data_IF_306353113545
#
_entry.id   IF_306353113545
#
_cell.length_a   1.000
_cell.length_b   1.000
_cell.length_c   1.000
_cell.angle_alpha   90.00
_cell.angle_beta   90.00
_cell.angle_gamma   90.00
#
_symmetry.space_group_name_H-M   'P 1'
#
loop_
_entity.id
_entity.type
_entity.pdbx_description
1 polymer ?
#
# COMPACT_ATOMS: atom_id res chain seq x y z
N UNK A 1 20.80 -10.78 33.79
CA UNK A 1 19.25 -10.51 33.22
C UNK A 1 19.09 -9.75 31.91
N UNK A 2 19.72 -9.68 30.87
CA UNK A 2 19.15 -9.09 29.82
C UNK A 2 17.56 -8.74 29.66
N UNK A 3 17.05 -7.21 29.51
CA UNK A 3 16.47 -6.94 29.74
C UNK A 3 15.57 -7.21 28.25
N UNK A 4 13.83 -8.07 28.12
CA UNK A 4 13.89 -8.26 27.20
C UNK A 4 13.43 -7.63 26.41
N UNK A 5 14.31 -7.39 24.47
CA UNK A 5 14.01 -6.81 23.47
C UNK A 5 12.94 -6.29 22.86
N UNK A 6 13.04 -4.65 23.04
CA UNK A 6 11.56 -3.76 22.77
C UNK A 6 11.33 -4.70 21.70
N UNK A 7 9.42 -4.74 21.54
CA UNK A 7 9.17 -4.80 20.04
C UNK A 7 9.20 -4.44 19.30
N UNK A 8 9.87 -4.86 17.35
CA UNK A 8 10.49 -4.13 16.66
C UNK A 8 9.64 -4.59 15.55
N UNK A 9 8.89 -3.42 14.39
CA UNK A 9 8.51 -4.18 13.59
C UNK A 9 9.35 -4.48 12.48
N UNK A 10 9.38 -5.82 11.72
CA UNK A 10 10.60 -6.19 10.48
C UNK A 10 9.14 -6.53 9.64
N UNK A 11 9.27 -5.49 8.31
CA UNK A 11 8.65 -5.70 7.13
C UNK A 11 10.01 -6.19 6.01
N UNK A 12 9.68 -6.80 5.32
CA UNK A 12 9.89 -7.47 3.89
C UNK A 12 9.14 -6.70 2.86
N UNK A 13 9.91 -5.79 1.92
CA UNK A 13 8.93 -4.63 0.68
C UNK A 13 10.15 -5.66 -0.12
N UNK A 14 9.18 -5.36 -1.70
CA UNK A 14 9.81 -6.53 -2.81
C UNK A 14 9.66 -5.00 -3.78
N UNK A 15 10.27 -5.27 -4.37
CA UNK A 15 10.57 -4.38 -5.87
C UNK A 15 11.13 -5.20 -6.88
N UNK A 16 10.01 -5.46 -7.94
CA UNK A 16 9.75 -6.83 -8.96
C UNK A 16 10.16 -6.29 -10.34
N UNK A 17 11.13 -6.55 -11.02
CA UNK A 17 11.49 -6.03 -12.47
C UNK A 17 10.00 -6.29 -13.52
N UNK A 18 10.24 -5.57 -14.42
CA UNK A 18 8.78 -5.19 -15.24
C UNK A 18 7.87 -4.52 -14.98
N UNK A 19 6.54 -4.49 -15.30
CA UNK A 19 5.62 -4.13 -15.24
C UNK A 19 4.61 -5.08 -14.39
N UNK A 20 3.34 -4.22 -14.41
CA UNK A 20 1.95 -4.87 -13.40
C UNK A 20 1.87 -5.56 -14.10
N UNK A 21 0.70 -6.75 -14.00
CA UNK A 21 0.31 -7.66 -14.73
C UNK A 21 -0.97 -6.89 -15.45
N UNK A 22 -0.96 -7.18 -17.02
CA UNK A 22 -1.49 -7.36 -18.15
C UNK A 22 -3.28 -7.67 -18.09
N UNK A 23 -2.92 -9.07 -17.53
CA UNK A 23 -3.69 -10.02 -17.64
C UNK A 23 -4.40 -10.93 -16.31
N UNK A 24 -5.36 -11.29 -16.25
CA UNK A 24 -5.36 -12.54 -15.39
C UNK A 24 -4.40 -13.85 -15.12
N UNK A 25 -4.14 -14.31 -16.60
CA UNK A 25 -3.36 -15.68 -17.27
C UNK A 25 -1.74 -14.89 -16.04
N UNK A 26 -1.45 -14.32 -16.26
CA UNK A 26 0.18 -13.65 -15.58
C UNK A 26 -0.18 -13.85 -14.29
N UNK A 27 -1.16 -13.53 -14.02
CA UNK A 27 -1.37 -14.73 -12.03
C UNK A 27 -0.33 -15.93 -12.04
N UNK A 28 -0.29 -16.88 -12.62
CA UNK A 28 0.53 -17.47 -12.75
C UNK A 28 2.14 -17.44 -12.14
N UNK A 29 2.60 -16.71 -13.25
CA UNK A 29 4.17 -16.31 -13.37
C UNK A 29 4.74 -15.62 -12.12
N UNK A 30 3.34 -14.66 -11.35
CA UNK A 30 3.52 -14.20 -10.82
C UNK A 30 3.26 -14.95 -9.10
N UNK A 31 2.64 -15.68 -9.37
CA UNK A 31 2.99 -16.96 -7.65
C UNK A 31 3.85 -17.44 -7.92
N UNK A 32 4.88 -18.14 -9.31
CA UNK A 32 5.96 -18.72 -9.17
C UNK A 32 7.16 -17.71 -8.27
N UNK A 33 6.95 -16.35 -8.88
CA UNK A 33 8.10 -15.38 -8.31
C UNK A 33 7.88 -15.35 -6.89
N UNK A 34 6.43 -15.45 -6.37
CA UNK A 34 6.14 -14.83 -4.93
C UNK A 34 6.60 -16.22 -4.02
N UNK A 35 6.43 -17.77 -4.40
CA UNK A 35 7.26 -18.94 -4.00
C UNK A 35 8.72 -18.66 -3.69
N UNK A 36 9.36 -18.04 -4.93
CA UNK A 36 11.00 -17.84 -5.08
C UNK A 36 11.25 -17.22 -3.66
N UNK A 37 10.44 -15.91 -3.52
CA UNK A 37 10.68 -15.03 -2.94
C UNK A 37 10.47 -15.41 -1.31
N UNK A 38 9.84 -16.27 -1.19
CA UNK A 38 9.51 -16.69 0.02
C UNK A 38 10.65 -17.78 0.63
N UNK A 39 10.72 -18.60 -0.37
CA UNK A 39 12.17 -19.71 -0.08
C UNK A 39 13.47 -18.62 -0.57
N UNK A 40 13.52 -17.80 -0.61
CA UNK A 40 15.03 -17.12 -0.23
C UNK A 40 14.49 -16.10 0.88
N UNK A 41 13.36 -16.02 1.84
CA UNK A 41 13.55 -15.31 2.62
C UNK A 41 14.00 -16.32 3.65
N UNK A 42 13.75 -17.47 3.40
CA UNK A 42 13.79 -18.90 4.49
C UNK A 42 15.14 -19.68 4.77
N UNK A 43 15.35 -19.63 2.97
CA UNK A 43 17.24 -19.60 3.35
C UNK A 43 18.12 -18.85 3.71
N UNK A 44 17.68 -17.02 3.40
CA UNK A 44 18.61 -16.00 4.13
C UNK A 44 18.05 -16.21 5.97
N UNK A 45 17.15 -17.19 6.46
CA UNK A 45 16.68 -17.10 7.51
C UNK A 45 16.25 -16.02 8.50
N UNK A 46 15.34 -15.17 7.46
CA UNK A 46 14.69 -13.95 8.29
C UNK A 46 13.52 -14.86 8.95
N UNK A 47 13.37 -14.22 10.07
CA UNK A 47 12.03 -14.76 11.10
C UNK A 47 11.15 -13.29 11.59
N UNK A 48 10.31 -13.66 12.46
CA UNK A 48 9.18 -12.89 13.06
C UNK A 48 9.24 -11.84 11.89
N UNK A 49 8.82 -11.94 10.59
CA UNK A 49 8.25 -11.10 9.95
C UNK A 49 6.62 -10.44 9.98
N UNK A 50 6.41 -9.43 10.26
CA UNK A 50 5.22 -8.42 10.44
C UNK A 50 4.30 -8.49 9.04
N UNK A 51 5.48 -8.23 7.68
CA UNK A 51 4.53 -8.25 6.24
C UNK A 51 5.56 -8.88 5.43
N UNK A 52 5.30 -9.37 4.46
CA UNK A 52 5.55 -9.08 3.03
C UNK A 52 4.96 -8.31 2.23
N UNK A 53 5.40 -7.44 1.43
CA UNK A 53 4.55 -6.33 0.81
C UNK A 53 5.47 -6.46 -0.73
N UNK A 54 4.00 -6.83 -1.67
CA UNK A 54 4.67 -6.98 -3.03
C UNK A 54 3.95 -5.55 -3.75
N UNK A 55 4.20 -5.47 -4.75
CA UNK A 55 3.80 -4.06 -5.65
C UNK A 55 2.52 -3.99 -5.83
N UNK A 56 1.88 -2.93 -6.45
CA UNK A 56 0.46 -2.13 -6.99
C UNK A 56 0.57 -3.32 -8.52
N UNK A 57 -0.94 -4.21 -8.62
CA UNK A 57 -0.92 -4.59 -9.76
C UNK A 57 0.03 -5.96 -9.89
N UNK A 58 0.71 -6.44 -8.96
CA UNK A 58 1.62 -7.72 -8.85
C UNK A 58 0.31 -8.99 -9.11
N UNK A 59 -0.76 -9.03 -8.87
CA UNK A 59 -1.98 -9.71 -9.60
C UNK A 59 -2.95 -9.34 -10.33
N UNK A 60 -4.17 -9.72 -11.12
CA UNK A 60 -4.78 -8.69 -11.53
C UNK A 60 -6.19 -10.29 -11.01
N UNK A 61 -7.14 -9.21 -10.85
CA UNK A 61 -8.95 -9.94 -10.95
C UNK A 61 -9.20 -10.07 -12.40
N UNK A 62 -9.81 -11.10 -12.32
CA UNK A 62 -10.73 -11.53 -13.83
C UNK A 62 -12.28 -10.57 -13.37
N UNK A 63 -12.65 -9.90 -12.34
CA UNK A 63 -13.74 -9.07 -12.41
C UNK A 63 -13.63 -7.78 -11.16
N UNK A 64 -14.09 -6.39 -11.51
CA UNK A 64 -13.88 -5.79 -10.48
C UNK A 64 -14.64 -5.92 -9.40
N UNK A 65 -14.38 -5.89 -8.32
CA UNK A 65 -15.43 -6.07 -6.79
C UNK A 65 -15.59 -4.58 -6.35
N UNK A 66 -15.30 -3.62 -6.17
CA UNK A 66 -15.60 -2.32 -6.05
C UNK A 66 -17.16 -1.79 -5.81
N UNK A 67 -17.93 -2.31 -6.66
CA UNK A 67 -19.24 -2.39 -6.75
C UNK A 67 -20.10 -3.11 -5.50
N UNK A 68 -19.33 -4.15 -5.02
CA UNK A 68 -19.99 -4.73 -4.25
C UNK A 68 -19.67 -3.68 -2.27
N UNK A 69 -20.99 -4.04 -1.39
CA UNK A 69 -20.35 -3.63 -0.38
C UNK A 69 -19.13 -4.39 0.70
N UNK A 70 -18.43 -3.75 1.33
CA UNK A 70 -17.11 -4.22 2.06
C UNK A 70 -16.99 -5.93 2.15
N UNK A 71 -17.97 -6.48 2.85
CA UNK A 71 -18.53 -7.66 3.54
C UNK A 71 -18.18 -8.86 2.61
N UNK A 72 -19.01 -8.59 1.50
CA UNK A 72 -19.17 -9.25 -0.28
C UNK A 72 -17.87 -8.94 -0.71
N UNK A 73 -16.90 -7.95 -0.72
CA UNK A 73 -16.02 -7.70 -1.69
C UNK A 73 -14.77 -8.78 -1.09
N UNK A 74 -14.70 -8.70 0.53
CA UNK A 74 -13.70 -9.71 0.77
C UNK A 74 -14.01 -11.20 1.19
N UNK A 75 -15.31 -11.69 0.88
CA UNK A 75 -15.66 -12.73 0.46
C UNK A 75 -15.17 -13.36 -1.22
N UNK A 76 -15.51 -11.95 -2.22
CA UNK A 76 -15.51 -12.38 -3.59
C UNK A 76 -13.60 -12.43 -3.45
N UNK A 77 -12.53 -12.03 -2.49
CA UNK A 77 -11.37 -12.17 -3.05
C UNK A 77 -10.64 -13.71 -2.20
N UNK A 78 -11.37 -14.39 -1.51
CA UNK A 78 -11.13 -15.13 -0.41
C UNK A 78 -10.92 -16.26 -1.23
N UNK A 79 -11.82 -16.19 -2.26
CA UNK A 79 -11.71 -17.95 -3.45
C UNK A 79 -11.33 -17.28 -4.72
N UNK A 80 -10.02 -16.16 -4.71
CA UNK A 80 -9.90 -16.20 -5.96
C UNK A 80 -8.30 -17.00 -6.07
N UNK A 81 -8.11 -17.68 -7.20
CA UNK A 81 -6.83 -18.79 -7.33
C UNK A 81 -5.81 -18.27 -7.26
N UNK A 82 -5.21 -16.89 -7.35
CA UNK A 82 -4.26 -16.43 -7.46
C UNK A 82 -4.34 -16.07 -6.03
N UNK A 83 -4.81 -15.29 -5.25
CA UNK A 83 -4.60 -14.94 -3.43
C UNK A 83 -4.72 -16.64 -2.85
N UNK A 84 -5.42 -17.25 -2.95
CA UNK A 84 -4.75 -18.86 -2.40
C UNK A 84 -3.58 -19.30 -2.81
N UNK A 85 -3.19 -19.45 -4.30
CA UNK A 85 -1.77 -19.73 -4.14
C UNK A 85 -0.85 -19.04 -3.10
N UNK A 86 -1.30 -17.99 -2.88
CA UNK A 86 -0.45 -16.40 -2.39
C UNK A 86 -0.34 -16.87 -0.77
N UNK A 87 -1.14 -17.35 -0.01
CA UNK A 87 -1.86 -17.63 1.04
C UNK A 87 -0.92 -19.05 1.17
N UNK A 88 -0.66 -20.08 0.61
CA UNK A 88 0.01 -21.03 0.73
C UNK A 88 1.34 -20.77 1.13
N UNK A 89 2.22 -19.86 0.00
CA UNK A 89 3.28 -19.09 0.26
C UNK A 89 3.70 -18.52 2.05
N UNK A 90 2.38 -17.63 2.09
CA UNK A 90 2.80 -17.64 3.21
C UNK A 90 2.51 -18.50 4.60
N UNK A 91 1.69 -19.57 4.38
CA UNK A 91 1.89 -20.64 5.35
C UNK A 91 3.34 -21.34 5.38
N UNK A 92 3.91 -21.44 4.42
CA UNK A 92 5.38 -21.92 4.47
C UNK A 92 6.23 -20.55 5.18
N UNK A 93 5.54 -19.29 5.79
CA UNK A 93 6.69 -18.93 6.67
C UNK A 93 6.04 -18.67 8.28
N UNK A 94 4.85 -19.27 8.46
CA UNK A 94 4.38 -19.28 9.69
C UNK A 94 5.64 -20.16 10.90
N UNK A 95 6.43 -21.21 10.44
CA UNK A 95 7.47 -21.78 11.40
C UNK A 95 8.22 -20.50 12.03
N UNK A 96 8.35 -19.41 11.26
CA UNK A 96 9.58 -18.49 11.91
C UNK A 96 8.96 -16.99 11.94
N UNK A 97 7.69 -17.14 11.23
CA UNK A 97 7.07 -15.56 11.14
C UNK A 97 5.32 -15.94 11.77
N UNK A 98 5.09 -16.71 12.32
CA UNK A 98 3.94 -16.43 12.58
C UNK A 98 2.91 -15.46 12.66
N UNK A 99 1.70 -16.04 11.58
CA UNK A 99 0.89 -14.18 11.80
C UNK A 99 0.97 -13.36 10.95
N UNK A 100 2.39 -13.35 10.18
CA UNK A 100 3.02 -12.06 9.32
C UNK A 100 1.84 -12.24 7.61
N UNK A 101 1.41 -11.24 7.64
CA UNK A 101 0.72 -10.67 6.17
C UNK A 101 1.32 -10.69 5.21
N UNK A 102 0.89 -11.10 4.35
CA UNK A 102 1.06 -10.84 3.03
C UNK A 102 0.55 -8.94 2.35
N UNK A 103 1.01 -8.20 2.08
CA UNK A 103 0.49 -7.14 1.88
C UNK A 103 0.51 -6.97 -0.03
N UNK A 104 -0.54 -6.67 -0.71
CA UNK A 104 -0.45 -6.93 -2.09
C UNK A 104 -1.52 -6.02 -2.99
N UNK A 105 -0.95 -5.47 -4.18
CA UNK A 105 -2.00 -5.24 -5.08
C UNK A 105 -2.30 -5.59 -6.03
N UNK A 106 -4.16 -5.60 -6.77
CA UNK A 106 -4.89 -5.73 -7.14
C UNK A 106 -5.18 -5.01 -8.67
N UNK A 107 -4.73 -5.23 -9.32
CA UNK A 107 -5.96 -4.58 -10.54
C UNK A 107 -7.07 -5.30 -11.01
N UNK A 108 -8.05 -4.84 -11.36
CA UNK A 108 -9.02 -5.45 -12.12
C UNK A 108 -9.18 -4.55 -13.53
N UNK A 109 -10.20 -5.25 -14.16
CA UNK A 109 -10.44 -3.94 -15.41
C UNK A 109 -12.01 -3.84 -14.93
N UNK A 110 -12.15 -2.63 -15.25
CA UNK A 110 -13.67 -1.59 -15.27
C UNK A 110 -14.73 -2.86 -15.87
N UNK A 111 -16.22 -2.71 -15.00
CA UNK A 111 -17.14 -3.15 -15.56
C UNK A 111 -17.79 -2.16 -16.76
N UNK A 112 -17.07 -0.60 -16.58
CA UNK A 112 -17.66 0.10 -17.38
C UNK A 112 -16.33 1.04 -17.93
N UNK A 113 -16.70 0.73 -19.50
CA UNK A 113 -15.22 1.50 -20.63
C UNK A 113 -15.34 2.88 -20.29
N UNK A 114 -16.02 3.73 -19.62
CA UNK A 114 -15.72 4.92 -18.87
C UNK A 114 -14.59 5.25 -17.83
N UNK A 115 -14.48 4.20 -17.00
CA UNK A 115 -13.98 4.56 -15.82
C UNK A 115 -12.84 3.34 -16.04
N UNK A 116 -11.97 3.68 -15.55
CA UNK A 116 -10.30 3.35 -15.39
C UNK A 116 -10.29 1.86 -14.20
N UNK A 117 -8.64 0.96 -14.67
CA UNK A 117 -9.16 -0.15 -14.09
C UNK A 117 -8.88 0.29 -12.13
N UNK A 118 -9.70 -0.96 -11.68
CA UNK A 118 -9.66 -0.79 -10.14
C UNK A 118 -8.44 -1.11 -9.58
N UNK A 119 -7.90 -0.55 -8.65
CA UNK A 119 -6.84 -0.38 -8.04
C UNK A 119 -7.26 -0.73 -6.34
N UNK A 120 -6.61 -2.08 -6.04
CA UNK A 120 -6.62 -2.42 -4.53
C UNK A 120 -5.49 -2.77 -4.01
N UNK A 121 -5.42 -2.31 -2.40
CA UNK A 121 -4.45 -2.87 -1.61
C UNK A 121 -5.06 -4.24 -1.00
N UNK A 122 -4.60 -5.21 -0.68
CA UNK A 122 -5.25 -6.32 -0.06
C UNK A 122 -4.33 -6.72 1.05
N UNK A 123 -4.89 -7.14 2.27
CA UNK A 123 -4.34 -7.92 2.90
C UNK A 123 -4.08 -8.83 3.24
N UNK A 124 -3.49 -10.39 3.33
CA UNK A 124 -3.82 -11.88 3.28
C UNK A 124 -3.09 -12.51 4.68
N UNK A 125 -3.79 -12.90 5.26
CA UNK A 125 -3.02 -14.28 5.98
C UNK A 125 -2.95 -15.64 5.60
N UNK A 126 -2.79 -16.28 6.30
CA UNK A 126 -2.42 -17.55 5.61
C UNK A 126 -3.59 -18.05 5.19
N UNK A 127 -4.59 -17.93 6.02
CA UNK A 127 -6.27 -18.26 5.89
C UNK A 127 -6.93 -17.38 5.60
N UNK A 128 -6.86 -16.07 5.18
CA UNK A 128 -8.26 -15.54 4.82
C UNK A 128 -7.64 -13.80 4.24
N UNK A 129 -8.34 -13.16 3.59
CA UNK A 129 -8.28 -11.85 3.17
C UNK A 129 -8.53 -11.34 4.50
N UNK A 130 -7.84 -10.82 5.04
CA UNK A 130 -8.13 -9.61 6.40
C UNK A 130 -8.50 -8.28 6.28
N UNK A 131 -7.86 -7.71 5.52
CA UNK A 131 -8.46 -6.16 5.11
C UNK A 131 -8.19 -5.82 3.99
N UNK A 132 -8.79 -4.81 2.95
CA UNK A 132 -8.87 -4.33 1.60
C UNK A 132 -8.86 -2.59 1.48
N UNK A 133 -8.16 -2.65 1.02
CA UNK A 133 -8.16 -0.62 0.35
C UNK A 133 -8.48 -0.61 -0.90
N UNK A 134 -9.42 0.65 -1.32
CA UNK A 134 -9.35 0.38 -2.71
C UNK A 134 -9.09 2.26 -2.65
N UNK A 135 -8.26 2.57 -4.04
CA UNK A 135 -8.01 3.67 -4.37
C UNK A 135 -8.47 4.78 -4.45
N UNK A 136 -8.41 6.02 -3.52
CA UNK A 136 -8.99 6.93 -2.74
C UNK A 136 -8.86 8.49 -3.63
N UNK A 137 -7.34 8.60 -4.04
CA UNK A 137 -6.96 9.61 -4.58
C UNK A 137 -6.44 8.86 -6.00
N UNK A 138 -7.30 9.64 -6.58
CA UNK A 138 -6.96 9.63 -7.91
C UNK A 138 -5.72 10.90 -8.43
N UNK A 139 -4.82 10.03 -9.40
CA UNK A 139 -3.81 11.36 -9.89
C UNK A 139 -4.98 12.31 -10.52
N UNK A 140 -4.18 13.49 -11.01
CA UNK A 140 -5.30 14.43 -12.28
C UNK A 140 -5.56 13.56 -13.52
N UNK A 141 -4.19 13.29 -14.11
CA UNK A 141 -4.54 12.24 -15.02
C UNK A 141 -5.33 11.14 -15.22
N UNK A 142 -5.92 10.98 -13.67
CA UNK A 142 -6.48 9.55 -13.38
C UNK A 142 -8.15 10.02 -13.01
N UNK A 143 -8.33 11.32 -12.64
CA UNK A 143 -9.32 12.16 -12.44
C UNK A 143 -10.03 12.94 -13.91
N UNK A 144 -9.10 13.33 -14.63
CA UNK A 144 -9.52 13.59 -15.95
C UNK A 144 -9.80 12.58 -17.24
N UNK A 145 -10.07 13.33 -18.34
CA UNK A 145 -10.31 12.67 -19.50
C UNK A 145 -11.26 11.09 -19.41
N UNK A 146 -11.47 10.66 -21.07
CA UNK A 146 -12.27 9.99 -21.22
C UNK A 146 -12.69 8.46 -20.22
N UNK A 147 -11.54 8.28 -19.52
CA UNK A 147 -12.09 7.20 -18.56
C UNK A 147 -11.45 7.63 -16.98
N UNK A 148 -11.93 7.65 -16.14
CA UNK A 148 -11.97 8.11 -14.54
C UNK A 148 -11.78 7.17 -13.78
N UNK A 149 -10.88 7.64 -12.49
CA UNK A 149 -10.90 6.44 -11.57
C UNK A 149 -12.24 7.09 -10.75
N UNK A 150 -12.83 6.52 -10.03
CA UNK A 150 -14.10 6.51 -9.27
C UNK A 150 -14.06 6.35 -8.13
N UNK A 151 -13.62 6.72 -6.71
CA UNK A 151 -13.70 6.75 -5.72
C UNK A 151 -14.70 6.05 -5.21
N UNK A 152 -15.37 5.33 -4.31
CA UNK A 152 -16.21 5.13 -3.38
C UNK A 152 -16.27 6.25 -2.24
N UNK A 153 -17.11 7.15 -2.17
CA UNK A 153 -17.34 8.12 -0.62
C UNK A 153 -17.16 7.51 1.00
N UNK A 154 -17.99 5.94 0.83
CA UNK A 154 -17.96 4.81 1.91
C UNK A 154 -16.93 5.06 2.41
N UNK A 155 -15.77 4.54 1.62
CA UNK A 155 -14.36 3.99 1.89
C UNK A 155 -13.70 5.12 2.65
N UNK A 156 -13.81 6.48 2.54
CA UNK A 156 -13.31 7.64 3.38
C UNK A 156 -13.08 7.50 4.64
N UNK A 157 -13.92 6.58 5.19
CA UNK A 157 -14.20 6.64 6.73
C UNK A 157 -13.78 5.44 7.15
N UNK A 158 -13.64 4.71 5.91
CA UNK A 158 -14.07 2.45 6.46
C UNK A 158 -12.59 2.21 7.03
N UNK A 159 -12.90 1.27 7.88
CA UNK A 159 -11.30 0.58 8.92
C UNK A 159 -10.95 -0.37 7.97
N UNK A 160 -11.80 -0.44 6.93
CA UNK A 160 -11.42 -1.73 6.46
C UNK A 160 -10.35 -1.75 5.58
N UNK A 161 -9.35 -0.68 5.38
CA UNK A 161 -7.89 -0.28 4.98
C UNK A 161 -6.98 -0.33 6.27
N UNK A 162 -7.57 -0.44 7.59
CA UNK A 162 -6.53 -1.18 8.25
C UNK A 162 -6.17 -2.39 8.39
N UNK A 163 -5.44 -2.55 9.25
CA UNK A 163 -4.74 -3.99 9.74
C UNK A 163 -3.78 -3.96 11.16
N UNK A 164 -3.96 -4.77 11.68
CA UNK A 164 -3.09 -4.91 12.99
C UNK A 164 -1.97 -5.90 12.67
N UNK A 165 -0.74 -6.23 12.55
CA UNK A 165 0.64 -6.78 12.39
C UNK A 165 0.70 -7.30 13.31
N UNK A 166 1.26 -8.58 13.55
CA UNK A 166 1.85 -9.34 14.61
C UNK A 166 2.15 -9.06 15.62
N UNK A 167 3.25 -8.01 15.36
CA UNK A 167 3.88 -6.85 16.39
C UNK A 167 2.51 -6.44 17.18
N UNK A 168 1.53 -6.17 17.00
CA UNK A 168 0.40 -5.35 17.88
C UNK A 168 0.28 -4.08 16.97
N UNK A 169 1.42 -3.87 16.16
CA UNK A 169 0.95 -2.18 15.09
C UNK A 169 0.36 -2.35 14.43
N UNK A 170 -0.43 -1.24 14.51
CA UNK A 170 -1.89 -0.84 12.97
C UNK A 170 -1.08 0.02 11.98
N UNK A 171 -1.40 -1.09 11.08
CA UNK A 171 -0.78 -0.67 9.55
C UNK A 171 -2.14 0.35 8.74
N UNK A 172 -1.95 0.75 8.11
CA UNK A 172 -2.91 1.84 7.03
C UNK A 172 -2.84 1.54 5.18
N UNK A 173 -3.28 0.58 5.24
CA UNK A 173 -3.19 0.44 3.45
C UNK A 173 -3.47 1.22 3.06
N UNK A 174 -2.34 1.75 1.52
CA UNK A 174 -2.68 2.52 0.28
C UNK A 174 -2.29 1.82 -0.83
N UNK A 175 -3.20 1.77 -1.59
CA UNK A 175 -2.97 1.84 -2.90
C UNK A 175 -2.38 2.91 -4.03
N UNK A 176 -1.43 3.00 -4.02
CA UNK A 176 -0.43 3.27 -4.53
C UNK A 176 -0.48 5.24 -4.51
N UNK A 177 -0.74 6.12 -4.89
CA UNK A 177 -1.45 7.31 -4.65
C UNK A 177 -2.16 7.84 -3.86
N UNK A 178 -2.79 6.90 -2.84
CA UNK A 178 -3.55 7.07 -1.60
C UNK A 178 -2.64 7.96 -0.71
N UNK A 179 -1.46 7.01 -0.93
CA UNK A 179 -0.06 7.62 -0.15
C UNK A 179 -0.01 9.22 0.20
N UNK A 180 -0.08 10.12 -0.65
CA UNK A 180 -0.53 11.15 -0.55
C UNK A 180 -1.09 11.74 -0.31
N UNK A 181 -2.21 10.78 0.03
CA UNK A 181 -3.58 11.31 0.76
C UNK A 181 -3.18 11.30 2.50
N UNK A 182 -2.45 10.92 2.72
CA UNK A 182 -2.02 10.96 4.07
C UNK A 182 -1.31 12.43 4.47
N UNK A 183 -0.99 13.33 3.45
CA UNK A 183 -0.77 14.67 3.93
C UNK A 183 -2.14 15.35 3.80
N UNK A 184 -3.39 15.10 3.41
CA UNK A 184 -4.45 16.12 2.77
C UNK A 184 -5.34 16.59 4.47
N UNK A 185 -5.65 17.87 4.49
CA UNK A 185 -6.05 18.53 5.82
C UNK A 185 -7.41 18.60 4.90
N UNK A 186 -8.35 18.46 6.07
CA UNK A 186 -9.78 19.48 5.81
C UNK A 186 -9.64 20.41 5.61
N UNK A 187 -10.36 20.89 4.55
CA UNK A 187 -10.17 22.95 4.21
C UNK A 187 -9.57 22.87 3.67
N UNK A 188 -8.50 22.55 3.19
CA UNK A 188 -7.45 22.63 2.17
C UNK A 188 -7.74 22.63 0.93
N UNK A 189 -8.06 22.94 -0.32
CA UNK A 189 -8.07 22.55 -1.69
C UNK A 189 -6.78 22.38 -2.06
N UNK A 190 -6.46 20.49 -1.82
CA UNK A 190 -5.29 20.35 -2.50
C UNK A 190 -5.22 19.88 -4.19
N UNK A 191 -3.84 19.64 -4.96
CA UNK A 191 -4.05 19.18 -6.23
C UNK A 191 -4.73 17.66 -6.60
N UNK A 192 -4.76 16.86 -5.06
CA UNK A 192 -5.29 15.72 -4.99
C UNK A 192 -6.75 16.05 -4.75
N UNK A 193 -7.15 16.90 -3.75
CA UNK A 193 -8.65 17.55 -3.71
C UNK A 193 -9.50 17.86 -4.94
N UNK A 194 -8.52 18.46 -5.84
CA UNK A 194 -9.15 18.63 -7.31
C UNK A 194 -8.78 17.42 -8.37
N UNK A 195 -8.45 16.49 -8.21
CA UNK A 195 -8.07 15.63 -8.64
C UNK A 195 -9.22 14.56 -8.51
N UNK A 196 -10.18 14.37 -7.42
CA UNK A 196 -11.50 14.06 -7.17
C UNK A 196 -12.48 14.54 -8.06
N UNK A 197 -13.07 13.85 -9.15
CA UNK A 197 -13.95 14.80 -10.36
C UNK A 197 -15.14 13.90 -10.31
N UNK A 198 -15.41 12.89 -9.70
CA UNK A 198 -16.20 12.26 -9.53
C UNK A 198 -16.18 10.76 -8.25
N UNK A 199 -17.70 10.89 -7.85
CA UNK A 199 -17.75 10.14 -6.06
C UNK A 199 -18.90 9.40 -6.58
N UNK A 200 -18.58 7.96 -6.25
CA UNK A 200 -19.62 6.95 -6.34
C UNK A 200 -20.38 6.93 -4.63
N UNK A 201 -21.47 6.88 -4.59
CA UNK A 201 -22.30 6.45 -3.70
C UNK A 201 -23.58 5.77 -3.59
N UNK A 202 -23.39 4.73 -2.98
CA UNK A 202 -24.25 3.15 -3.56
C UNK A 202 -23.82 2.62 -5.21
N UNK A 203 -24.57 2.79 -5.39
CA UNK A 203 -25.19 2.65 -7.40
C UNK A 203 -24.95 4.45 -7.87
N UNK A 204 -25.09 5.07 -7.61
CA UNK A 204 -24.89 6.46 -7.88
C UNK A 204 -23.39 6.68 -8.35
N UNK A 205 -23.12 7.60 -9.42
CA UNK A 205 -22.06 8.53 -9.20
C UNK A 205 -22.20 9.69 -9.55
N UNK A 206 -22.12 10.61 -8.86
CA UNK A 206 -21.59 11.98 -8.89
C UNK A 206 -20.63 12.71 -9.46
N UNK A 207 -20.99 13.93 -9.87
CA UNK A 207 -19.25 14.37 -10.80
C UNK A 207 -19.36 15.84 -10.39
N UNK A 208 -18.21 16.65 -11.08
CA UNK A 208 -18.19 17.97 -10.42
C UNK A 208 -19.25 18.88 -10.66
N UNK A 209 -20.24 18.70 -11.40
CA UNK A 209 -21.29 19.17 -12.28
C UNK A 209 -22.34 19.15 -11.15
N UNK A 210 -22.21 18.37 -10.65
CA UNK A 210 -23.88 17.81 -9.88
C UNK A 210 -24.35 18.64 -8.76
N UNK A 211 -25.51 18.82 -8.30
CA UNK A 211 -25.47 19.30 -7.39
C UNK A 211 -24.97 18.78 -5.93
N UNK A 212 -24.63 19.47 -4.89
CA UNK A 212 -24.02 18.22 -3.71
C UNK A 212 -22.93 17.70 -3.54
N UNK A 213 -22.34 17.64 -5.36
CA UNK A 213 -20.92 16.95 -5.48
C UNK A 213 -19.67 17.63 -3.97
N UNK A 214 -19.66 19.01 -4.45
CA UNK A 214 -18.65 19.81 -3.61
C UNK A 214 -18.61 18.98 -2.20
N UNK A 215 -20.07 19.28 -1.68
CA UNK A 215 -20.10 18.89 -0.53
C UNK A 215 -20.03 17.81 0.01
N UNK A 216 -20.18 16.51 -0.63
CA UNK A 216 -19.68 15.40 -0.74
C UNK A 216 -18.22 14.73 -0.50
N UNK A 217 -17.31 15.45 -1.40
CA UNK A 217 -15.98 15.46 -1.80
C UNK A 217 -15.78 16.16 -0.28
N UNK A 218 -16.02 17.43 0.12
CA UNK A 218 -15.28 17.73 1.50
C UNK A 218 -15.84 16.89 2.68
N UNK A 219 -17.40 16.56 2.74
CA UNK A 219 -17.42 15.22 3.43
C UNK A 219 -16.39 13.97 3.31
N UNK A 220 -15.80 13.95 2.79
CA UNK A 220 -14.99 11.96 1.64
C UNK A 220 -14.05 12.82 2.89
N UNK A 221 -13.27 13.83 2.35
CA UNK A 221 -11.88 14.30 3.42
C UNK A 221 -11.93 14.66 4.72
N UNK A 222 -13.32 15.01 4.89
CA UNK A 222 -13.45 14.99 6.87
C UNK A 222 -13.35 14.12 7.31
N UNK A 223 -14.26 12.61 6.69
CA UNK A 223 -14.28 11.22 7.13
C UNK A 223 -12.97 10.60 7.20
N UNK A 224 -11.99 10.67 5.99
CA UNK A 224 -10.56 10.23 5.75
C UNK A 224 -9.79 11.00 7.13
N UNK A 225 -9.84 12.44 7.54
CA UNK A 225 -9.04 12.82 8.40
C UNK A 225 -9.70 12.37 9.74
N UNK A 226 -11.27 12.10 9.89
CA UNK A 226 -11.47 11.26 10.98
C UNK A 226 -11.10 10.23 10.95
N UNK A 227 -10.57 9.03 10.46
CA UNK A 227 -10.38 8.06 10.43
C UNK A 227 -8.97 7.79 10.73
N UNK A 228 -8.21 8.79 10.58
CA UNK A 228 -6.54 8.96 10.78
C UNK A 228 -6.14 9.48 12.04
N UNK A 229 -6.91 10.32 12.52
CA UNK A 229 -7.54 10.68 13.77
C UNK A 229 -7.54 9.89 14.58
N UNK A 230 -8.39 9.04 14.68
CA UNK A 230 -9.14 8.41 15.64
C UNK A 230 -8.32 7.07 15.61
N UNK A 231 -8.01 6.46 14.54
CA UNK A 231 -7.56 4.76 14.38
C UNK A 231 -5.88 5.08 14.39
N UNK A 232 -5.09 6.47 14.29
CA UNK A 232 -3.60 6.48 14.60
C UNK A 232 -2.63 5.59 13.97
N UNK A 233 -2.97 4.96 12.82
CA UNK A 233 -1.98 3.97 13.00
C UNK A 233 -0.50 4.24 12.99
N UNK A 234 0.24 3.20 13.35
CA UNK A 234 1.43 3.19 13.47
C UNK A 234 2.25 2.83 12.45
N UNK A 235 1.67 2.57 11.16
CA UNK A 235 2.80 2.52 9.93
C UNK A 235 1.66 2.57 8.78
N UNK A 236 2.34 3.15 7.30
CA UNK A 236 1.31 2.87 6.71
C UNK A 236 2.45 2.30 4.90
N UNK A 237 1.66 1.20 4.29
CA UNK A 237 2.05 0.52 3.81
C UNK A 237 1.59 0.67 2.36
N UNK A 238 2.41 1.47 1.11
CA UNK A 238 1.93 1.50 -0.36
C UNK A 238 2.08 0.21 -1.26
N UNK A 239 1.27 -0.38 -1.95
CA UNK A 239 1.49 -0.76 -2.85
C UNK A 239 1.43 -0.23 -4.03
N UNK A 240 2.81 0.31 -4.60
CA UNK A 240 3.08 1.23 -5.51
C UNK A 240 2.98 0.50 -6.76
N UNK A 241 2.39 0.97 -8.38
CA UNK A 241 2.33 0.05 -9.39
C UNK A 241 3.61 -0.14 -10.15
N UNK A 242 4.53 1.12 -10.05
CA UNK A 242 5.98 0.96 -10.52
C UNK A 242 6.51 2.22 -10.83
N UNK A 243 7.47 2.13 -11.88
CA UNK A 243 8.39 3.92 -12.37
C UNK A 243 9.12 2.38 -13.70
N UNK A 244 9.32 3.60 -14.71
CA UNK A 244 10.18 3.22 -15.60
C UNK A 244 11.52 2.72 -15.37
N UNK A 245 12.16 3.27 -14.40
CA UNK A 245 13.71 3.33 -13.59
C UNK A 245 14.03 3.83 -12.40
N UNK A 246 14.82 3.26 -11.89
CA UNK A 246 15.73 3.71 -10.56
C UNK A 246 15.97 5.59 -10.98
N UNK A 247 15.71 6.01 -9.66
CA UNK A 247 15.91 7.38 -9.66
C UNK A 247 14.91 8.34 -10.29
N UNK A 248 13.24 7.84 -11.16
CA UNK A 248 12.47 8.58 -11.19
C UNK A 248 11.29 8.54 -10.40
N UNK A 249 11.76 7.12 -9.13
CA UNK A 249 11.22 7.02 -7.88
C UNK A 249 11.26 8.17 -6.66
N UNK A 250 12.11 9.73 -7.27
CA UNK A 250 12.88 10.07 -5.99
C UNK A 250 11.83 11.18 -5.88
N UNK A 251 10.61 11.14 -6.73
CA UNK A 251 9.54 12.29 -6.44
C UNK A 251 8.62 11.26 -5.41
N UNK A 252 8.21 10.55 -5.68
CA UNK A 252 7.73 9.02 -4.84
C UNK A 252 8.64 9.36 -3.19
N UNK A 253 9.44 9.06 -3.24
CA UNK A 253 10.62 9.29 -1.57
C UNK A 253 10.27 10.46 -1.31
N UNK A 254 10.35 11.33 -1.88
CA UNK A 254 10.53 12.75 -1.29
C UNK A 254 9.12 13.62 -0.78
N UNK A 255 8.12 12.78 -1.75
CA UNK A 255 6.73 13.93 -1.94
C UNK A 255 5.79 12.65 -1.42
N UNK A 256 5.84 11.41 -1.45
CA UNK A 256 4.93 10.73 -1.12
C UNK A 256 5.02 9.76 0.22
N UNK A 257 6.41 9.23 0.21
CA UNK A 257 6.72 8.50 1.24
C UNK A 257 7.44 9.28 2.21
N UNK A 258 8.56 10.04 2.21
CA UNK A 258 8.69 11.07 3.43
C UNK A 258 7.53 11.85 4.04
N UNK A 259 6.55 12.59 2.64
CA UNK A 259 6.14 13.20 3.46
C UNK A 259 4.60 12.61 4.07
N UNK A 260 4.27 11.50 4.08
CA UNK A 260 3.77 10.49 4.56
C UNK A 260 3.92 10.27 6.11
N UNK A 261 5.30 9.84 6.42
CA UNK A 261 5.79 9.87 7.48
C UNK A 261 5.75 10.92 8.72
N UNK A 262 6.20 12.55 7.40
CA UNK A 262 5.85 13.26 8.44
C UNK A 262 4.92 13.83 8.75
N UNK A 263 3.48 13.69 7.92
CA UNK A 263 2.45 13.59 8.46
C UNK A 263 1.83 12.79 9.57
N UNK A 264 2.43 11.23 9.80
CA UNK A 264 2.42 10.38 10.24
C UNK A 264 3.04 10.72 11.76
N UNK A 265 3.19 11.86 12.06
CA UNK A 265 4.21 12.27 13.35
C UNK A 265 5.58 11.85 13.18
N UNK A 266 6.33 11.24 11.76
CA UNK A 266 7.71 10.08 11.89
C UNK A 266 7.35 8.75 12.01
N UNK A 267 6.14 8.29 11.84
CA UNK A 267 5.98 6.66 11.74
C UNK A 267 6.32 6.35 10.68
N UNK A 268 6.65 4.67 10.33
CA UNK A 268 7.30 4.24 9.35
C UNK A 268 6.51 4.07 8.01
N UNK A 269 6.81 4.28 7.18
CA UNK A 269 6.24 4.44 5.96
C UNK A 269 7.13 3.02 4.87
N UNK A 270 6.36 2.44 4.35
CA UNK A 270 7.11 1.72 3.45
C UNK A 270 6.39 1.80 2.35
N UNK A 271 6.87 0.97 0.99
CA UNK A 271 6.29 0.65 -0.32
C UNK A 271 6.64 -0.20 -1.09
N UNK A 272 5.90 -1.08 -1.78
CA UNK A 272 7.07 -2.14 -2.72
C UNK A 272 6.36 -1.20 -4.20
N UNK A 273 7.06 -1.87 -5.49
CA UNK A 273 6.81 -1.16 -6.48
C UNK A 273 7.76 -2.30 -7.52
N UNK A 274 6.67 -2.22 -8.78
CA UNK A 274 7.53 -2.92 -9.98
C UNK A 274 8.70 -1.58 -10.50
N UNK A 275 9.82 -2.27 -11.51
CA UNK A 275 10.82 -1.33 -12.36
C UNK A 275 10.97 -1.52 -13.62
N UNK A 276 10.40 -1.01 -14.82
CA UNK A 276 10.20 -1.63 -16.06
C UNK A 276 11.96 -1.86 -16.54
N UNK A 277 12.59 -1.18 -16.43
CA UNK A 277 14.00 -1.50 -17.14
C UNK A 277 15.15 -2.15 -16.57
N UNK A 278 15.07 -1.83 -14.99
CA UNK A 278 15.92 -2.66 -14.08
C UNK A 278 15.67 -2.18 -12.34
N UNK A 279 15.98 -2.75 -11.99
CA UNK A 279 16.03 -3.12 -10.52
C UNK A 279 17.00 -1.90 -9.76
N UNK A 280 16.30 -1.29 -8.77
CA UNK A 280 17.33 -0.31 -7.90
C UNK A 280 18.29 -1.31 -7.57
N UNK A 281 19.74 -0.48 -7.12
CA UNK A 281 20.73 -0.95 -6.07
C UNK A 281 19.85 -1.75 -4.34
N UNK A 282 20.50 -2.64 -3.87
CA UNK A 282 19.73 -2.50 -2.22
C UNK A 282 19.83 -1.74 -1.63
N UNK A 283 20.62 -0.09 -1.60
CA UNK A 283 20.83 0.48 -0.88
C UNK A 283 20.05 1.77 -1.65
N UNK A 284 19.74 2.09 -3.16
CA UNK A 284 19.32 2.93 -3.45
C UNK A 284 17.26 2.82 -3.97
N UNK A 285 17.02 3.85 -3.43
CA UNK A 285 15.20 3.68 -3.99
C UNK A 285 14.31 2.62 -3.24
N UNK A 286 14.69 3.01 -1.70
CA UNK A 286 14.11 2.13 -0.64
C UNK A 286 12.52 2.11 -0.61
N UNK A 287 12.43 3.24 -1.04
CA UNK A 287 10.57 3.44 -0.92
C UNK A 287 10.24 3.39 0.93
N UNK A 288 11.04 3.68 1.42
CA UNK A 288 11.12 3.47 3.05
C UNK A 288 11.67 4.90 3.73
N UNK A 289 10.52 5.19 4.96
CA UNK A 289 11.12 6.43 5.72
C UNK A 289 10.50 6.02 7.02
N UNK A 290 11.22 6.75 8.18
CA UNK A 290 10.49 6.82 9.54
C UNK A 290 11.79 8.20 9.88
N UNK A 291 10.63 8.66 11.12
CA UNK A 291 11.35 9.78 11.93
C UNK A 291 11.52 11.06 11.00
N UNK A 292 10.92 11.60 10.12
CA UNK A 292 10.60 12.14 8.82
C UNK A 292 9.86 13.27 9.58
N UNK A 293 10.89 14.67 9.94
CA UNK A 293 10.14 15.78 10.95
C UNK A 293 8.87 16.39 10.42
N UNK A 294 8.04 16.97 10.67
CA UNK A 294 6.39 17.67 10.68
C UNK A 294 7.05 18.76 9.79
N UNK A 295 8.16 19.86 10.10
CA UNK A 295 8.98 20.84 8.86
C UNK A 295 9.26 20.26 7.46
N UNK A 296 9.33 19.22 6.70
CA UNK A 296 9.09 18.45 6.10
C UNK A 296 7.98 18.39 5.49
N UNK A 297 6.62 19.22 5.88
CA UNK A 297 5.38 19.58 5.01
C UNK A 297 5.51 20.71 4.05
N UNK A 298 6.04 21.50 4.65
CA UNK A 298 6.16 23.39 4.92
C UNK A 298 7.42 22.91 3.55
N UNK A 299 8.56 22.46 3.50
CA UNK A 299 9.93 22.45 2.83
C UNK A 299 9.50 22.38 1.36
N UNK A 300 8.54 22.62 0.77
CA UNK A 300 7.88 22.40 -0.44
C UNK A 300 9.39 21.77 -1.80
N UNK A 301 9.80 21.80 -2.47
CA UNK A 301 10.15 21.71 -3.34
C UNK A 301 11.51 21.16 -2.70
N UNK A 302 12.26 21.93 -2.15
CA UNK A 302 13.35 21.61 -1.24
C UNK A 302 13.50 20.25 0.23
N UNK A 303 11.92 19.47 -0.40
CA UNK A 303 11.81 18.31 0.78
C UNK A 303 13.56 17.44 0.52
N UNK A 304 13.57 16.83 1.11
CA UNK A 304 14.71 15.82 1.16
C UNK A 304 14.56 14.58 1.05
N UNK A 305 14.32 13.04 0.79
CA UNK A 305 14.33 12.04 0.28
C UNK A 305 14.14 11.34 1.79
N UNK A 306 15.08 11.50 2.87
CA UNK A 306 14.70 10.67 4.36
C UNK A 306 14.53 9.14 4.13
N UNK A 307 15.71 8.38 3.48
CA UNK A 307 15.91 7.53 3.06
C UNK A 307 15.96 6.24 4.39
N UNK A 308 15.14 5.30 4.33
CA UNK A 308 15.36 4.50 5.80
C UNK A 308 16.12 3.04 5.17
N UNK A 309 17.64 3.25 5.31
CA UNK A 309 18.36 1.88 4.87
C UNK A 309 17.52 0.87 5.14
N UNK A 310 17.59 -0.57 4.26
CA UNK A 310 17.43 -1.56 4.43
C UNK A 310 18.27 -2.51 5.49
N UNK A 311 18.21 -3.34 6.68
CA UNK A 311 18.39 -4.13 7.25
C UNK A 311 19.57 -5.07 6.78
N UNK A 312 18.70 -6.04 5.77
CA UNK A 312 19.30 -6.84 4.85
C UNK A 312 18.48 -6.72 3.75
N UNK A 313 18.99 -7.40 2.54
CA UNK A 313 18.54 -7.80 1.48
C UNK A 313 18.99 -9.06 0.40
N UNK A 314 18.01 -9.62 -0.58
CA UNK A 314 17.77 -10.77 -0.88
C UNK A 314 17.80 -10.05 -2.75
N UNK A 315 18.25 -10.29 -3.38
CA UNK A 315 18.16 -10.86 -5.14
C UNK A 315 17.62 -11.99 -5.57
N UNK A 316 16.20 -11.68 -6.06
CA UNK A 316 16.04 -13.54 -6.70
C UNK A 316 16.24 -13.05 -7.90
N UNK A 317 16.81 -14.25 -8.37
CA UNK A 317 17.23 -14.07 -9.73
C UNK A 317 16.83 -15.08 -10.73
N UNK A 318 17.02 -14.98 -11.99
CA UNK A 318 16.64 -15.95 -12.65
C UNK A 318 17.86 -15.64 -14.39
N UNK A 319 17.96 -16.80 -14.51
CA UNK A 319 19.38 -16.66 -15.48
C UNK A 319 20.17 -15.64 -15.50
N UNK A 320 20.50 -15.70 -14.10
CA UNK A 320 21.73 -14.83 -13.62
C UNK A 320 21.13 -13.44 -13.70
N UNK A 321 19.93 -13.33 -13.92
CA UNK A 321 19.33 -11.45 -13.84
C UNK A 321 18.68 -11.15 -12.51
N UNK A 322 18.87 -10.53 -11.86
CA UNK A 322 17.90 -10.20 -10.82
C UNK A 322 16.47 -9.81 -11.74
N UNK A 323 15.48 -10.35 -11.15
CA UNK A 323 13.74 -10.47 -11.27
C UNK A 323 13.08 -9.60 -10.42
N UNK A 324 13.66 -10.09 -8.61
CA UNK A 324 12.87 -9.22 -7.67
C UNK A 324 13.95 -9.10 -6.57
N UNK A 325 13.94 -7.88 -6.14
CA UNK A 325 14.88 -7.60 -5.04
C UNK A 325 13.92 -7.02 -3.34
N UNK A 326 14.27 -7.94 -2.63
CA UNK A 326 13.46 -8.10 -1.28
C UNK A 326 14.26 -7.10 -0.30
N UNK A 327 13.69 -6.16 0.78
CA UNK A 327 14.74 -5.58 1.64
C UNK A 327 13.67 -5.95 2.55
N UNK A 328 14.57 -6.37 3.65
CA UNK A 328 14.44 -5.84 5.21
C UNK A 328 14.63 -4.86 5.84
N UNK A 329 13.41 -4.32 6.43
CA UNK A 329 13.17 -3.18 7.18
C UNK A 329 12.93 -3.57 8.60
N UNK A 330 14.00 -3.02 9.39
CA UNK A 330 13.32 -2.77 11.14
C UNK A 330 13.07 -1.98 11.29
N UNK A 331 12.20 -1.24 12.87
CA UNK A 331 11.80 -0.24 13.02
C UNK A 331 11.38 -0.41 14.69
N UNK A 332 11.76 0.54 15.99
CA UNK A 332 11.12 0.56 16.97
C UNK A 332 9.92 0.39 17.20
N UNK A 333 9.12 -0.38 17.56
CA UNK A 333 7.42 0.22 17.47
C UNK A 333 7.66 1.50 18.49
N UNK A 334 7.10 2.55 18.58
CA UNK A 334 6.57 4.16 18.77
C UNK A 334 5.30 3.63 20.03
N UNK A 335 5.71 3.22 21.34
CA UNK A 335 4.61 2.85 21.88
C UNK A 335 3.63 3.79 21.92
N UNK A 336 2.17 4.20 22.19
CA UNK A 336 1.34 5.17 22.43
C UNK A 336 1.57 5.33 23.77
N UNK A 337 2.42 5.91 24.39
CA UNK A 337 2.53 6.44 25.33
C UNK A 337 0.63 6.69 25.86
N UNK A 338 0.40 5.91 27.29
CA UNK A 338 -0.91 6.19 27.40
C UNK A 338 -1.80 7.27 27.19
N UNK A 339 -2.63 7.53 26.43
CA UNK A 339 -4.23 8.41 27.07
C UNK A 339 -4.61 7.53 28.35
N UNK A 340 -4.19 7.54 29.17
CA UNK A 340 -5.02 7.49 30.79
C UNK A 340 -5.90 8.50 30.85
N UNK A 341 -7.13 7.86 30.37
CA UNK A 341 -8.31 8.48 30.93
C UNK A 341 -8.68 8.70 32.28
N UNK A 342 -8.00 9.80 32.85
CA UNK A 342 -8.12 10.33 34.31
C UNK A 342 -9.45 10.91 34.09
#
# INVERSE_FOLDING_TARGET
MTPPAKPSLRVAAVCVLGRPVSTPKQNQARGQLLAQIVTGIREKGWGRLDALVLPGGFYRLPRPVGHLAAPKRLASLTGQACLVAARRQLDRLQDRSAGCLLITGLLADPSDTRHRQEQLSVALSAERVVSLSRKLFPTAAEGEGRRQTVPCAEDYGSTDRLVTLPSGARAILSACYDLFGLTETPGEASSRYHAIRALRVGQKILRMGDTGFKQLRRQCLADWSSLLAKEKPDLAIATIHGFERPGLDGFWQRHGIAAASAAMHGRFVVGAAHFEDWLPAAARSTLASVNVPPKHLTAGTARKAHRLSPKDCIAIEKDEQPIALVRLYETPIKSHKGATHG
#
